data_IF_066048442433
#
_entry.id   IF_066048442433
#
_cell.length_a   1.000
_cell.length_b   1.000
_cell.length_c   1.000
_cell.angle_alpha   90.00
_cell.angle_beta   90.00
_cell.angle_gamma   90.00
#
_symmetry.space_group_name_H-M   'P 1'
#
loop_
_entity.id
_entity.type
_entity.pdbx_description
1 polymer ?
#
# COMPACT_ATOMS: atom_id res chain seq x y z
N UNK A 1 3.15 9.85 -16.89
CA UNK A 1 1.59 8.89 -16.51
C UNK A 1 0.70 9.06 -17.05
N UNK A 2 -0.55 10.35 -17.30
CA UNK A 2 -1.05 10.61 -18.55
C UNK A 2 -1.18 9.92 -19.82
N UNK A 3 -0.22 10.74 -20.48
CA UNK A 3 0.43 9.78 -21.47
C UNK A 3 0.70 8.27 -21.74
N UNK A 4 0.97 7.64 -21.06
CA UNK A 4 1.03 6.48 -20.55
C UNK A 4 -0.35 5.67 -20.57
N UNK A 5 -1.10 6.08 -19.53
CA UNK A 5 -2.71 5.64 -20.07
C UNK A 5 -3.40 5.86 -20.74
N UNK A 6 -3.30 7.51 -21.92
CA UNK A 6 -3.66 7.28 -22.74
C UNK A 6 -3.39 6.40 -24.29
N UNK A 7 -1.87 5.87 -23.97
CA UNK A 7 -1.66 4.90 -25.57
C UNK A 7 -1.85 3.69 -24.40
N UNK A 8 -1.84 3.40 -23.66
CA UNK A 8 -3.01 1.93 -22.64
C UNK A 8 -4.52 2.06 -23.81
N UNK A 9 -4.78 2.94 -23.43
CA UNK A 9 -6.47 2.86 -24.43
C UNK A 9 -6.15 2.80 -25.23
N UNK A 10 -5.34 3.73 -26.24
CA UNK A 10 -5.50 3.47 -27.37
C UNK A 10 -5.05 1.83 -28.07
N UNK A 11 -4.37 1.31 -28.07
CA UNK A 11 -3.75 0.07 -27.67
C UNK A 11 -4.95 -0.49 -28.11
N UNK A 12 -6.17 -1.06 -26.56
CA UNK A 12 -7.25 -1.79 -26.39
C UNK A 12 -8.12 -1.16 -27.99
N UNK A 13 -8.08 -0.61 -28.52
CA UNK A 13 -8.80 0.44 -29.66
C UNK A 13 -8.02 -0.36 -30.93
N UNK A 14 -7.00 -0.65 -31.20
CA UNK A 14 -6.38 -1.01 -32.65
C UNK A 14 -6.63 -2.41 -32.97
N UNK A 15 -6.52 -3.32 -31.40
CA UNK A 15 -5.72 -4.27 -31.67
C UNK A 15 -6.96 -5.54 -32.30
N UNK A 16 -6.82 -6.36 -32.60
CA UNK A 16 -7.79 -7.71 -33.16
C UNK A 16 -8.31 -8.38 -31.72
N UNK A 17 -9.24 -9.58 -31.76
CA UNK A 17 -10.28 -9.75 -30.82
C UNK A 17 -8.86 -11.03 -30.05
N UNK A 18 -7.87 -11.73 -31.08
CA UNK A 18 -7.42 -13.00 -30.86
C UNK A 18 -5.98 -11.75 -29.67
N UNK A 19 -5.79 -11.04 -30.36
CA UNK A 19 -4.33 -9.93 -29.60
C UNK A 19 -5.72 -9.43 -28.14
N UNK A 20 -6.77 -8.88 -28.45
CA UNK A 20 -6.96 -8.42 -26.89
C UNK A 20 -7.37 -9.57 -26.03
N UNK A 21 -8.09 -10.89 -26.26
CA UNK A 21 -7.84 -12.10 -26.02
C UNK A 21 -6.47 -12.21 -24.78
N UNK A 22 -5.39 -12.24 -25.36
CA UNK A 22 -4.29 -12.10 -24.79
C UNK A 22 -3.90 -10.90 -23.73
N UNK A 23 -4.15 -9.67 -24.27
CA UNK A 23 -4.36 -8.70 -23.40
C UNK A 23 -4.96 -8.39 -22.47
N UNK A 24 -6.32 -9.26 -22.20
CA UNK A 24 -7.14 -9.49 -20.56
C UNK A 24 -6.56 -10.16 -20.03
N UNK A 25 -5.71 -11.71 -20.63
CA UNK A 25 -5.33 -12.36 -19.98
C UNK A 25 -4.47 -11.67 -18.68
N UNK A 26 -3.61 -11.11 -19.52
CA UNK A 26 -1.83 -10.41 -18.55
C UNK A 26 -2.61 -9.22 -17.54
N UNK A 27 -3.77 -8.80 -17.96
CA UNK A 27 -4.65 -7.50 -17.35
C UNK A 27 -5.11 -8.03 -15.92
N UNK A 28 -5.94 -9.23 -16.36
CA UNK A 28 -6.30 -9.99 -15.34
C UNK A 28 -4.84 -10.51 -14.26
N UNK A 29 -3.91 -11.02 -14.26
CA UNK A 29 -2.98 -11.11 -13.32
C UNK A 29 -2.60 -10.37 -13.09
N UNK A 30 -2.36 -9.07 -13.61
CA UNK A 30 -1.59 -7.80 -13.06
C UNK A 30 -2.83 -7.27 -12.01
N UNK A 31 -3.80 -7.28 -12.63
CA UNK A 31 -5.17 -7.22 -11.39
C UNK A 31 -5.66 -8.38 -10.26
N UNK A 32 -4.67 -9.21 -10.60
CA UNK A 32 -5.09 -10.25 -9.23
C UNK A 32 -4.00 -9.80 -8.40
N UNK A 33 -2.07 -9.65 -8.92
CA UNK A 33 -1.66 -9.80 -8.75
C UNK A 33 -1.65 -8.06 -7.38
N UNK A 34 -2.33 -6.58 -7.91
CA UNK A 34 -2.73 -5.58 -7.64
C UNK A 34 -3.58 -6.08 -6.06
N UNK A 35 -4.22 -6.74 -6.12
CA UNK A 35 -5.42 -6.91 -4.96
C UNK A 35 -4.61 -8.17 -3.48
N UNK A 36 -3.98 -8.90 -4.43
CA UNK A 36 -2.87 -9.22 -3.21
C UNK A 36 -2.25 -8.28 -2.75
N UNK A 37 -1.27 -7.63 -3.05
CA UNK A 37 -0.06 -6.77 -3.27
C UNK A 37 -1.22 -5.16 -1.57
N UNK A 38 -2.54 -5.14 -2.71
CA UNK A 38 -3.17 -3.90 -1.78
C UNK A 38 -3.56 -4.38 -0.54
N UNK A 39 -3.99 -5.98 0.11
CA UNK A 39 -4.68 -6.80 1.09
C UNK A 39 -3.11 -7.14 1.74
N UNK A 40 -2.57 -7.49 1.25
CA UNK A 40 -1.01 -7.54 1.84
C UNK A 40 -0.94 -6.01 2.72
N UNK A 41 -0.48 -5.08 2.22
CA UNK A 41 -0.34 -3.70 2.69
C UNK A 41 -1.45 -3.14 3.76
N UNK A 42 -2.53 -3.58 3.25
CA UNK A 42 -3.80 -2.67 4.33
C UNK A 42 -3.31 -3.59 5.57
N UNK A 43 -3.39 -4.99 5.21
CA UNK A 43 -3.11 -6.17 6.68
C UNK A 43 -1.70 -5.81 7.62
N UNK A 44 -0.59 -5.63 6.40
CA UNK A 44 0.63 -5.16 7.21
C UNK A 44 0.81 -4.02 8.49
N UNK A 45 -0.29 -2.86 7.94
CA UNK A 45 -0.66 -1.85 8.08
C UNK A 45 -1.48 -1.91 9.66
N UNK A 46 -2.39 -2.53 9.19
CA UNK A 46 -3.10 -2.61 10.49
C UNK A 46 -2.13 -3.66 11.48
N UNK A 47 -1.52 -4.24 11.50
CA UNK A 47 -0.60 -4.80 12.60
C UNK A 47 0.42 -3.67 13.00
N UNK A 48 0.86 -2.67 12.10
CA UNK A 48 2.06 -1.94 12.47
C UNK A 48 1.13 -0.81 13.45
N UNK A 49 -0.17 0.00 13.12
CA UNK A 49 -0.78 0.69 13.64
C UNK A 49 -0.60 -0.08 15.25
N UNK A 50 -1.20 -1.20 15.27
CA UNK A 50 -1.64 -2.25 16.65
C UNK A 50 -0.60 -2.15 17.41
N UNK A 51 0.94 -1.94 17.02
CA UNK A 51 2.06 -2.37 17.67
C UNK A 51 1.91 -1.90 18.68
N UNK A 52 1.64 -0.93 19.76
CA UNK A 52 1.82 -0.75 20.70
C UNK A 52 0.70 -1.47 21.61
N UNK A 53 -0.46 -1.78 21.30
CA UNK A 53 -1.13 -2.28 21.93
C UNK A 53 -0.72 -3.78 22.21
N UNK A 54 -0.21 -4.99 21.45
CA UNK A 54 0.97 -5.86 20.98
C UNK A 54 1.51 -5.82 21.99
N UNK A 55 2.41 -4.82 22.12
CA UNK A 55 3.89 -4.84 23.23
C UNK A 55 3.05 -4.83 24.41
N UNK A 56 1.83 -4.16 24.77
CA UNK A 56 0.95 -4.04 25.96
C UNK A 56 1.06 -5.39 26.47
N UNK A 57 -0.15 -6.37 25.75
CA UNK A 57 -0.72 -7.53 25.72
C UNK A 57 0.72 -8.50 26.38
N UNK A 58 2.01 -8.78 25.34
CA UNK A 58 3.45 -9.79 25.57
C UNK A 58 4.13 -9.60 27.24
N UNK A 59 3.69 -7.86 26.91
CA UNK A 59 4.64 -7.37 28.33
C UNK A 59 3.47 -7.84 29.40
N UNK A 60 2.12 -8.27 29.67
CA UNK A 60 1.32 -8.40 30.77
C UNK A 60 1.65 -9.97 31.11
N UNK A 61 2.35 -10.97 30.13
CA UNK A 61 2.63 -12.49 30.16
C UNK A 61 4.16 -12.22 30.53
N UNK A 62 5.24 -11.65 29.92
CA UNK A 62 6.43 -11.59 30.19
C UNK A 62 6.62 -10.34 30.96
N UNK A 63 7.10 -9.89 31.77
CA UNK A 63 7.00 -8.81 32.61
C UNK A 63 8.51 -8.27 32.73
N UNK A 64 8.92 -7.31 31.92
CA UNK A 64 10.04 -6.85 31.40
C UNK A 64 10.04 -5.30 32.50
N UNK A 65 11.23 -5.05 32.88
CA UNK A 65 11.46 -3.36 33.29
C UNK A 65 11.69 -2.28 31.92
N UNK A 66 11.01 -2.29 31.14
CA UNK A 66 11.40 -1.52 29.87
C UNK A 66 9.98 -0.71 29.26
N UNK A 67 10.41 0.33 29.74
CA UNK A 67 9.23 1.46 29.58
C UNK A 67 8.32 1.58 28.10
N UNK A 68 7.51 0.94 27.77
CA UNK A 68 7.02 0.73 26.29
C UNK A 68 6.28 1.68 25.65
N UNK A 69 6.79 1.47 24.04
CA UNK A 69 6.51 2.56 23.49
C UNK A 69 4.99 2.85 23.28
N UNK A 70 4.37 4.42 23.24
CA UNK A 70 2.89 5.13 22.99
C UNK A 70 2.52 5.12 22.04
N UNK A 71 3.39 4.77 21.07
CA UNK A 71 3.10 5.10 19.37
C UNK A 71 4.05 4.21 18.73
N UNK A 72 3.19 3.39 17.62
CA UNK A 72 4.28 2.66 16.94
C UNK A 72 5.70 3.29 15.80
N UNK A 73 5.99 4.23 15.82
CA UNK A 73 6.55 5.38 15.54
C UNK A 73 7.59 6.26 16.35
N UNK A 74 8.62 6.36 16.72
CA UNK A 74 9.88 6.88 17.68
C UNK A 74 9.02 8.83 16.79
N UNK A 75 8.49 9.63 17.53
CA UNK A 75 8.17 11.09 16.81
C UNK A 75 8.85 11.83 18.07
N UNK A 76 9.52 12.72 17.79
CA UNK A 76 9.91 13.83 18.55
C UNK A 76 9.04 14.83 18.41
N UNK A 77 7.76 15.40 19.12
CA UNK A 77 6.89 16.44 19.42
C UNK A 77 7.22 17.59 19.86
N UNK A 78 8.68 17.73 20.20
CA UNK A 78 9.17 18.94 20.33
C UNK A 78 8.56 19.48 22.03
N UNK A 79 8.46 20.64 22.29
CA UNK A 79 7.79 21.13 23.31
C UNK A 79 6.35 20.77 24.18
N UNK A 80 6.02 19.91 23.08
CA UNK A 80 4.40 19.51 23.15
C UNK A 80 4.25 18.81 24.57
N UNK A 81 3.39 18.74 25.40
CA UNK A 81 3.15 17.72 26.47
C UNK A 81 2.58 16.36 25.57
N UNK A 82 3.18 14.83 25.52
CA UNK A 82 3.21 14.24 24.72
C UNK A 82 1.77 13.41 25.60
N UNK A 83 2.06 13.34 26.80
CA UNK A 83 1.19 12.33 27.85
C UNK A 83 -0.60 13.45 27.68
N UNK A 84 -0.45 14.55 28.11
CA UNK A 84 -1.27 15.59 27.91
C UNK A 84 -2.46 15.52 26.77
N UNK A 85 -1.68 15.24 25.59
CA UNK A 85 -2.26 15.22 24.21
C UNK A 85 -2.40 13.82 23.55
N UNK A 86 -2.03 13.13 24.57
CA UNK A 86 -1.56 11.42 23.88
C UNK A 86 -2.86 11.30 22.48
N UNK A 87 -4.01 11.14 22.92
CA UNK A 87 -5.14 10.17 21.84
C UNK A 87 -4.96 11.83 20.61
N UNK A 88 -5.09 12.62 20.79
CA UNK A 88 -5.20 13.70 19.37
C UNK A 88 -3.62 13.25 18.69
N UNK A 89 -2.58 13.33 19.19
CA UNK A 89 -1.49 13.24 18.50
C UNK A 89 -1.07 11.63 17.88
N UNK A 90 -1.78 11.05 18.63
CA UNK A 90 -2.06 8.81 18.07
C UNK A 90 -2.69 9.32 16.81
N UNK A 91 -3.77 9.88 16.92
CA UNK A 91 -5.15 9.96 15.34
C UNK A 91 -4.21 10.93 14.42
N UNK A 92 -3.71 12.03 14.62
CA UNK A 92 -2.96 12.65 14.02
C UNK A 92 -1.57 11.78 13.16
N UNK A 93 -0.74 11.02 14.00
CA UNK A 93 0.42 10.03 13.70
C UNK A 93 -0.54 9.27 12.45
N UNK A 94 -1.51 7.88 13.20
CA UNK A 94 -2.08 7.12 12.35
C UNK A 94 -2.44 7.60 10.81
N UNK A 95 -3.13 8.92 11.09
CA UNK A 95 -4.05 9.77 9.84
C UNK A 95 -3.02 10.02 9.02
N UNK A 96 -1.29 10.47 9.18
CA UNK A 96 -0.69 10.96 8.63
C UNK A 96 -0.20 9.57 7.42
N UNK A 97 0.62 8.27 8.51
CA UNK A 97 0.90 7.30 8.03
C UNK A 97 -0.24 6.53 7.04
N UNK A 98 -1.30 6.53 7.20
CA UNK A 98 -2.30 6.02 6.22
C UNK A 98 -2.12 6.72 4.97
N UNK A 99 -2.08 8.45 4.65
CA UNK A 99 -2.21 8.66 3.85
C UNK A 99 -0.41 8.54 3.13
N UNK A 100 0.25 8.42 3.66
CA UNK A 100 1.72 8.07 3.32
C UNK A 100 1.13 6.94 2.27
N UNK A 101 0.77 6.32 3.15
CA UNK A 101 0.69 4.49 2.46
C UNK A 101 -0.25 4.47 1.41
N UNK A 102 -0.99 5.39 1.20
CA UNK A 102 -2.10 5.79 -0.20
C UNK A 102 -0.87 6.27 -1.13
N UNK A 103 -0.75 6.91 -0.63
CA UNK A 103 0.92 7.10 -1.94
C UNK A 103 1.56 6.20 -2.68
N UNK A 104 1.62 6.17 -1.34
CA UNK A 104 2.83 4.40 -1.86
C UNK A 104 2.13 3.57 -2.73
N UNK A 105 0.90 3.22 -2.29
CA UNK A 105 0.44 2.26 -2.86
C UNK A 105 -0.26 2.54 -4.40
N UNK A 106 -0.42 3.88 -4.51
CA UNK A 106 -1.16 4.16 -5.50
C UNK A 106 -0.03 4.76 -7.10
N UNK A 107 1.27 4.90 -6.36
CA UNK A 107 2.26 4.48 -7.05
C UNK A 107 2.54 3.28 -7.80
N UNK A 108 2.26 2.46 -6.54
CA UNK A 108 2.43 0.73 -6.99
C UNK A 108 1.65 0.19 -8.03
N UNK A 109 0.56 0.67 -8.32
CA UNK A 109 -0.57 -0.01 -8.82
C UNK A 109 -0.69 0.63 -9.91
N UNK A 110 -0.33 1.88 -10.31
CA UNK A 110 0.14 2.44 -11.67
C UNK A 110 1.57 1.37 -12.43
N UNK A 111 2.32 1.24 -11.65
CA UNK A 111 3.37 0.55 -12.12
C UNK A 111 2.75 -1.04 -12.38
N UNK A 112 2.12 -1.62 -11.54
CA UNK A 112 1.39 -2.92 -11.95
C UNK A 112 0.92 -2.69 -13.04
N UNK A 113 0.02 -1.46 -13.57
CA UNK A 113 -0.75 -1.34 -14.32
C UNK A 113 -0.08 -1.17 -15.76
N UNK A 114 1.28 -0.45 -16.16
CA UNK A 114 2.14 -0.45 -16.68
C UNK A 114 2.67 -1.78 -16.96
N UNK A 115 3.22 -2.51 -15.93
CA UNK A 115 3.99 -4.12 -16.32
C UNK A 115 3.26 -4.70 -17.16
N UNK A 116 2.34 -5.20 -16.67
CA UNK A 116 1.14 -6.04 -17.12
C UNK A 116 0.55 -5.62 -18.35
N UNK A 117 0.58 -4.40 -18.43
CA UNK A 117 0.04 -4.35 -20.43
C UNK A 117 0.94 -4.02 -20.98
N UNK A 118 2.31 -3.76 -20.71
CA UNK A 118 3.34 -3.92 -21.75
C UNK A 118 3.56 -5.54 -21.75
N UNK A 119 3.72 -6.55 -20.71
CA UNK A 119 3.82 -7.71 -20.92
C UNK A 119 2.76 -8.53 -21.99
N UNK A 120 1.71 -7.97 -21.69
CA UNK A 120 0.41 -8.62 -22.68
C UNK A 120 1.17 -7.97 -24.02
N UNK A 121 1.43 -6.63 -24.27
CA UNK A 121 2.15 -6.35 -25.19
C UNK A 121 2.97 -7.06 -26.23
N UNK A 122 3.73 -7.63 -25.37
CA UNK A 122 5.06 -8.70 -26.43
C UNK A 122 4.74 -9.51 -26.25
N UNK A 123 3.45 -10.21 -25.70
CA UNK A 123 2.89 -11.85 -25.87
C UNK A 123 1.70 -11.48 -27.19
N UNK A 124 1.15 -10.54 -27.72
CA UNK A 124 0.61 -10.51 -28.09
C UNK A 124 1.24 -10.07 -29.72
N UNK A 125 2.14 -9.19 -29.84
CA UNK A 125 3.04 -8.40 -30.60
C UNK A 125 3.78 -9.51 -31.12
N UNK A 126 4.41 -10.10 -30.28
CA UNK A 126 6.24 -11.14 -30.27
C UNK A 126 5.92 -12.46 -30.41
#
# INVERSE_FOLDING_TARGET
MRALLDKIEQNWKIFTDDELEILDHYTAAGKKLSIIYLSSVFGGGAVFATEPIQLRIVHTFIPTNETLPLFPMPVDYGSIDVKKYYIPLLFLSETTTLLIVIGIISCDMLFFIYCYHIFGLFAALG
#
